data_IF_879115046505
#
_entry.id   IF_879115046505
#
_cell.length_a   1.000
_cell.length_b   1.000
_cell.length_c   1.000
_cell.angle_alpha   90.00
_cell.angle_beta   90.00
_cell.angle_gamma   90.00
#
_symmetry.space_group_name_H-M   'P 1'
#
loop_
_entity.id
_entity.type
_entity.pdbx_description
1 polymer ?
#
# COMPACT_ATOMS: atom_id res chain seq x y z
N UNK A 1 -24.39 -4.35 -39.51
CA UNK A 1 -23.77 -5.71 -40.21
C UNK A 1 -23.32 -6.47 -38.44
N UNK A 2 -23.61 -7.25 -38.38
CA UNK A 2 -23.07 -8.27 -37.25
C UNK A 2 -21.80 -8.75 -36.89
N UNK A 3 -21.24 -8.26 -36.25
CA UNK A 3 -19.78 -8.94 -35.78
C UNK A 3 -19.59 -9.75 -35.88
N UNK A 4 -18.36 -10.03 -36.66
CA UNK A 4 -17.72 -11.16 -37.58
C UNK A 4 -17.18 -12.41 -35.58
N UNK A 5 -17.71 -13.31 -35.97
CA UNK A 5 -17.56 -14.43 -34.69
C UNK A 5 -16.73 -15.41 -34.98
N UNK A 6 -16.20 -16.37 -33.48
CA UNK A 6 -15.03 -17.02 -33.72
C UNK A 6 -15.54 -18.60 -34.82
N UNK A 7 -16.70 -18.68 -35.05
CA UNK A 7 -17.08 -19.33 -36.24
C UNK A 7 -16.92 -19.31 -37.66
N UNK A 8 -16.95 -17.78 -37.64
CA UNK A 8 -16.93 -17.15 -38.97
C UNK A 8 -15.29 -17.53 -39.36
N UNK A 9 -14.15 -17.15 -38.27
CA UNK A 9 -12.72 -16.98 -38.57
C UNK A 9 -11.96 -18.57 -38.64
N UNK A 10 -12.94 -19.00 -38.04
CA UNK A 10 -12.73 -20.83 -38.44
C UNK A 10 -13.16 -21.08 -39.04
N UNK A 11 -14.40 -20.84 -39.74
CA UNK A 11 -14.85 -21.57 -41.00
C UNK A 11 -13.94 -20.96 -42.81
N UNK A 12 -13.10 -19.43 -42.49
CA UNK A 12 -12.65 -19.04 -43.45
C UNK A 12 -11.12 -20.16 -43.63
N UNK A 13 -10.92 -20.14 -42.45
CA UNK A 13 -9.47 -21.01 -42.40
C UNK A 13 -9.61 -22.28 -42.28
N UNK A 14 -10.73 -23.18 -41.93
CA UNK A 14 -10.83 -24.71 -42.32
C UNK A 14 -10.36 -25.35 -41.48
N UNK A 15 -10.42 -24.94 -39.75
CA UNK A 15 -10.22 -25.16 -38.63
C UNK A 15 -11.25 -25.54 -37.78
N UNK A 16 -11.00 -25.99 -36.55
CA UNK A 16 -11.59 -25.77 -34.99
C UNK A 16 -11.83 -24.70 -34.34
N UNK A 17 -13.32 -24.32 -34.37
CA UNK A 17 -13.05 -22.93 -33.41
C UNK A 17 -12.00 -23.18 -31.78
N UNK A 18 -12.18 -24.37 -31.89
CA UNK A 18 -11.25 -24.44 -30.71
C UNK A 18 -9.66 -24.29 -30.96
N UNK A 19 -9.18 -24.34 -32.62
CA UNK A 19 -8.32 -24.21 -32.77
C UNK A 19 -7.53 -22.77 -32.66
N UNK A 20 -8.64 -21.80 -33.16
CA UNK A 20 -9.10 -20.28 -33.60
C UNK A 20 -8.74 -19.83 -31.96
N UNK A 21 -8.90 -20.65 -31.22
CA UNK A 21 -9.71 -20.43 -29.81
C UNK A 21 -8.06 -20.05 -28.78
N UNK A 22 -7.21 -21.19 -29.44
CA UNK A 22 -5.90 -21.95 -28.71
C UNK A 22 -5.00 -20.65 -29.55
N UNK A 23 -5.34 -20.26 -30.91
CA UNK A 23 -4.20 -19.64 -31.24
C UNK A 23 -4.64 -17.91 -30.40
N UNK A 24 -5.53 -17.31 -30.45
CA UNK A 24 -5.96 -16.46 -29.53
C UNK A 24 -5.54 -16.48 -28.21
N UNK A 25 -5.56 -17.30 -27.14
CA UNK A 25 -4.83 -17.74 -26.18
C UNK A 25 -2.98 -17.57 -26.28
N UNK A 26 -2.68 -17.92 -27.43
CA UNK A 26 -0.88 -17.94 -27.40
C UNK A 26 -0.07 -18.89 -27.79
N UNK A 27 -1.42 -20.40 -27.75
CA UNK A 27 -0.85 -21.51 -28.17
C UNK A 27 0.32 -21.44 -29.57
N UNK A 28 0.94 -21.85 -29.87
CA UNK A 28 0.93 -22.73 -30.91
C UNK A 28 0.88 -23.73 -31.74
N UNK A 29 -0.09 -23.16 -32.86
CA UNK A 29 -1.42 -24.09 -33.69
C UNK A 29 -0.32 -24.40 -35.07
N UNK A 30 -0.52 -24.97 -35.40
CA UNK A 30 -0.38 -25.23 -37.42
C UNK A 30 -0.57 -24.67 -38.03
N UNK A 31 -1.79 -23.46 -37.91
CA UNK A 31 -2.88 -22.79 -39.16
C UNK A 31 -2.48 -21.11 -38.61
N UNK A 32 -1.25 -20.38 -37.86
CA UNK A 32 -1.10 -19.77 -37.07
C UNK A 32 -1.10 -18.28 -38.17
N UNK A 33 -0.30 -18.52 -39.52
CA UNK A 33 -0.45 -17.81 -40.02
C UNK A 33 -1.90 -17.17 -40.62
N UNK A 34 -2.71 -18.36 -41.36
CA UNK A 34 -3.76 -18.28 -41.64
C UNK A 34 -4.80 -17.60 -41.06
N UNK A 35 -4.74 -18.09 -39.51
CA UNK A 35 -5.77 -17.51 -38.14
C UNK A 35 -5.69 -16.12 -38.01
N UNK A 36 -4.37 -15.52 -37.96
CA UNK A 36 -4.27 -14.11 -38.03
C UNK A 36 -3.89 -13.28 -38.89
N UNK A 37 -4.57 -13.68 -40.10
CA UNK A 37 -4.86 -12.96 -41.43
C UNK A 37 -6.19 -13.01 -41.48
N UNK A 38 -6.98 -14.21 -40.87
CA UNK A 38 -8.81 -14.48 -41.21
C UNK A 38 -9.37 -13.30 -40.38
N UNK A 39 -8.03 -12.78 -38.89
CA UNK A 39 -9.21 -12.85 -37.71
C UNK A 39 -8.59 -10.98 -38.28
N UNK A 40 -7.58 -10.35 -39.42
CA UNK A 40 -7.34 -8.53 -39.57
C UNK A 40 -8.62 -8.74 -40.56
N UNK A 41 -8.66 -9.73 -41.64
CA UNK A 41 -9.31 -9.36 -42.44
C UNK A 41 -11.00 -9.39 -42.64
N UNK A 42 -11.66 -10.23 -41.16
CA UNK A 42 -12.85 -10.12 -40.45
C UNK A 42 -12.78 -9.38 -39.67
N UNK A 43 -11.98 -8.51 -39.35
CA UNK A 43 -12.22 -7.18 -38.20
C UNK A 43 -12.88 -8.25 -36.84
N UNK A 44 -12.25 -9.72 -36.87
CA UNK A 44 -12.51 -10.34 -35.63
C UNK A 44 -12.13 -9.86 -34.41
N UNK A 45 -12.64 -9.56 -32.93
CA UNK A 45 -12.37 -9.02 -31.83
C UNK A 45 -12.73 -9.95 -31.25
N UNK A 46 -11.85 -10.55 -30.36
CA UNK A 46 -12.16 -12.21 -29.10
C UNK A 46 -13.10 -10.87 -28.52
N UNK A 47 -14.47 -12.16 -28.21
CA UNK A 47 -15.28 -11.13 -26.95
C UNK A 47 -14.52 -12.04 -25.90
N UNK A 48 -14.43 -11.07 -24.83
CA UNK A 48 -14.00 -11.41 -23.46
C UNK A 48 -14.76 -11.73 -22.51
N UNK A 49 -16.16 -11.32 -22.93
CA UNK A 49 -17.59 -12.01 -22.38
C UNK A 49 -17.29 -13.84 -22.01
N UNK A 50 -17.22 -13.84 -23.55
CA UNK A 50 -17.96 -14.60 -23.71
C UNK A 50 -16.47 -16.23 -23.25
N UNK A 51 -15.24 -15.63 -23.35
CA UNK A 51 -14.34 -16.44 -22.55
C UNK A 51 -13.73 -16.47 -21.23
N UNK A 52 -14.45 -15.23 -20.54
CA UNK A 52 -14.47 -15.07 -19.11
C UNK A 52 -15.57 -16.50 -19.01
N UNK A 53 -16.95 -16.27 -19.42
CA UNK A 53 -17.71 -17.18 -18.75
C UNK A 53 -17.72 -19.19 -18.81
N UNK A 54 -16.45 -18.79 -20.54
CA UNK A 54 -16.27 -20.29 -20.75
C UNK A 54 -14.66 -20.82 -19.55
N UNK A 55 -13.96 -19.82 -19.02
CA UNK A 55 -12.85 -19.85 -18.23
C UNK A 55 -13.10 -19.85 -17.19
N UNK A 56 -14.20 -19.50 -16.68
CA UNK A 56 -14.36 -18.68 -15.18
C UNK A 56 -13.77 -17.71 -14.60
N UNK A 57 -12.91 -17.01 -15.33
CA UNK A 57 -11.60 -16.03 -14.81
C UNK A 57 -11.93 -14.64 -14.98
N UNK A 58 -12.04 -13.47 -15.25
CA UNK A 58 -12.36 -12.11 -15.40
C UNK A 58 -11.12 -11.54 -16.02
N UNK A 59 -9.69 -12.00 -15.55
CA UNK A 59 -8.52 -11.12 -15.93
C UNK A 59 -8.62 -9.71 -15.30
N UNK A 60 -9.18 -9.59 -14.24
CA UNK A 60 -9.37 -8.58 -13.22
C UNK A 60 -8.80 -8.94 -11.50
N UNK A 61 -8.61 -8.12 -11.33
CA UNK A 61 -7.48 -8.19 -9.70
C UNK A 61 -7.87 -6.44 -9.45
N UNK A 62 -9.10 -5.90 -8.31
CA UNK A 62 -9.13 -4.99 -7.76
C UNK A 62 -8.65 -4.66 -6.77
N UNK A 63 -7.82 -3.47 -6.56
CA UNK A 63 -6.76 -2.80 -5.59
C UNK A 63 -8.09 -1.80 -5.05
N UNK A 64 -8.31 -2.15 -3.74
CA UNK A 64 -9.04 -0.70 -2.64
C UNK A 64 -8.31 -0.26 -1.82
N UNK A 65 -7.84 1.08 -1.79
CA UNK A 65 -7.30 1.42 -1.26
C UNK A 65 -8.25 2.92 -0.77
N UNK A 66 -7.85 3.19 0.58
CA UNK A 66 -8.70 4.85 1.15
C UNK A 66 -8.66 5.90 0.19
N UNK A 67 -7.27 5.87 0.29
CA UNK A 67 -6.71 7.48 -0.76
C UNK A 67 -5.69 7.06 -1.44
N UNK A 68 -6.20 7.55 -2.80
CA UNK A 68 -5.39 7.20 -3.78
C UNK A 68 -4.06 8.51 -4.10
N UNK A 69 -4.24 9.41 -3.29
CA UNK A 69 -4.04 10.95 -3.42
C UNK A 69 -2.55 10.98 -2.57
N UNK A 70 -2.65 9.62 -1.54
CA UNK A 70 -1.49 9.52 -0.70
C UNK A 70 -0.83 8.46 -1.64
N UNK A 71 0.74 9.39 -1.98
CA UNK A 71 1.84 8.42 -2.62
C UNK A 71 2.04 7.23 -1.76
N UNK A 72 1.75 6.71 -0.91
CA UNK A 72 1.88 5.07 -0.05
C UNK A 72 0.80 4.68 -1.11
N UNK A 73 -0.33 4.86 -1.13
CA UNK A 73 -0.67 3.73 -1.77
C UNK A 73 -0.89 3.86 -3.17
N UNK A 74 -0.85 4.80 -4.00
CA UNK A 74 -0.13 4.78 -5.17
C UNK A 74 0.95 3.78 -5.71
N UNK A 75 2.40 3.72 -4.72
CA UNK A 75 3.52 2.85 -4.92
C UNK A 75 3.35 1.65 -4.10
N UNK A 76 2.04 1.30 -3.50
CA UNK A 76 1.62 -0.07 -3.77
C UNK A 76 0.70 -0.68 -4.54
N UNK A 77 -0.18 -0.10 -5.20
CA UNK A 77 -0.88 -0.33 -6.66
C UNK A 77 0.44 -0.52 -7.47
N UNK A 78 1.24 0.38 -7.70
CA UNK A 78 2.71 -0.15 -8.49
C UNK A 78 3.29 -1.21 -8.52
N UNK A 79 3.38 -1.71 -7.36
CA UNK A 79 4.47 -2.79 -6.89
C UNK A 79 3.44 -4.17 -7.45
N UNK A 80 1.62 -3.36 -7.07
CA UNK A 80 0.84 -4.85 -7.21
C UNK A 80 1.03 -4.56 -8.86
N UNK A 81 0.86 -4.27 -9.86
CA UNK A 81 0.93 -3.96 -10.86
C UNK A 81 1.79 -4.60 -11.68
N UNK A 82 2.90 -4.50 -11.23
CA UNK A 82 4.04 -4.80 -11.89
C UNK A 82 4.51 -6.34 -11.49
N UNK A 83 4.09 -6.69 -10.07
CA UNK A 83 3.67 -7.91 -9.64
C UNK A 83 2.68 -9.03 -9.90
N UNK A 84 1.81 -8.30 -11.16
CA UNK A 84 0.94 -9.15 -11.73
C UNK A 84 1.20 -9.43 -13.42
N UNK A 85 2.21 -8.60 -13.69
CA UNK A 85 2.72 -8.64 -14.92
C UNK A 85 1.81 -8.21 -16.09
N UNK A 86 1.39 -8.96 -17.35
CA UNK A 86 0.36 -8.91 -18.76
C UNK A 86 -0.59 -10.24 -18.17
N UNK A 87 -0.55 -10.84 -16.79
CA UNK A 87 -1.85 -11.74 -16.93
C UNK A 87 -2.87 -11.51 -16.18
N UNK A 88 -2.88 -10.23 -15.54
CA UNK A 88 -3.87 -9.42 -15.00
C UNK A 88 -3.86 -7.84 -15.22
N UNK A 89 -4.99 -7.51 -15.31
CA UNK A 89 -5.21 -5.75 -15.07
C UNK A 89 -6.15 -5.20 -13.91
N UNK A 90 -4.68 -4.34 -13.70
CA UNK A 90 -6.00 -3.82 -11.58
C UNK A 90 -6.79 -3.00 -12.15
N UNK A 91 -8.18 -2.92 -11.56
CA UNK A 91 -8.76 -2.17 -11.19
C UNK A 91 -8.84 -1.64 -10.31
N UNK A 92 -8.45 -0.36 -10.30
CA UNK A 92 -8.35 0.48 -8.86
C UNK A 92 -9.83 1.01 -7.99
N UNK A 93 -9.97 0.86 -6.98
CA UNK A 93 -11.19 1.76 -6.38
C UNK A 93 -10.35 2.57 -5.32
N UNK A 94 -10.71 3.48 -5.35
CA UNK A 94 -10.56 4.75 -4.10
C UNK A 94 -11.66 4.66 -3.34
N UNK A 95 -11.99 4.44 -2.21
CA UNK A 95 -12.96 4.63 -1.41
C UNK A 95 -13.41 5.78 -0.42
N UNK A 96 -12.07 6.56 -0.55
CA UNK A 96 -12.58 8.40 -0.01
C UNK A 96 -12.32 8.53 1.41
N UNK A 97 -11.87 7.05 2.13
CA UNK A 97 -11.99 7.49 3.60
C UNK A 97 -13.81 7.23 3.80
N UNK A 98 -14.56 6.32 2.70
CA UNK A 98 -16.12 6.44 2.95
C UNK A 98 -16.67 5.23 3.20
N UNK A 99 -16.72 4.48 4.89
CA UNK A 99 -17.31 3.38 5.25
C UNK A 99 -18.89 2.43 3.95
N UNK A 100 -19.46 3.67 3.34
CA UNK A 100 -20.47 3.63 2.42
C UNK A 100 -19.91 3.18 1.59
N UNK A 101 -19.06 3.78 0.58
CA UNK A 101 -18.19 3.25 -0.66
C UNK A 101 -17.62 2.52 -0.09
N UNK A 102 -17.56 2.13 0.30
CA UNK A 102 -15.79 0.95 0.73
C UNK A 102 -17.16 -0.51 0.80
N UNK A 103 -18.28 -0.46 1.31
CA UNK A 103 -18.92 -1.53 1.20
C UNK A 103 -19.73 -1.66 0.14
N UNK A 104 -20.32 -0.93 -0.89
CA UNK A 104 -20.50 -0.64 -2.22
C UNK A 104 -19.76 -1.20 -2.81
N UNK A 105 -18.19 -0.52 -2.86
CA UNK A 105 -17.74 -1.77 -3.75
C UNK A 105 -17.19 -3.24 -3.72
N UNK A 106 -17.26 -3.31 -2.43
CA UNK A 106 -16.56 -4.73 -2.00
C UNK A 106 -17.56 -6.05 -2.42
N UNK A 107 -19.31 -5.53 -2.35
CA UNK A 107 -20.21 -6.25 -2.84
C UNK A 107 -20.34 -6.48 -4.29
N UNK A 108 -19.90 -5.16 -5.01
CA UNK A 108 -20.01 -4.97 -6.22
C UNK A 108 -19.09 -5.98 -7.00
N UNK A 109 -17.67 -6.27 -6.58
CA UNK A 109 -16.55 -6.70 -6.72
C UNK A 109 -17.23 -8.23 -7.10
N UNK A 110 -17.78 -8.84 -6.75
CA UNK A 110 -18.05 -10.28 -6.53
C UNK A 110 -18.50 -10.93 -7.70
N UNK A 111 -17.83 -11.59 -8.70
CA UNK A 111 -17.96 -12.17 -9.89
C UNK A 111 -17.55 -11.08 -10.91
N UNK A 112 -16.82 -9.95 -10.23
CA UNK A 112 -16.56 -9.28 -11.64
C UNK A 112 -15.08 -9.41 -11.52
N UNK A 113 -14.04 -9.80 -10.25
CA UNK A 113 -13.14 -10.03 -10.35
C UNK A 113 -12.72 -11.09 -10.15
N UNK A 114 -10.90 -11.80 -10.18
CA UNK A 114 -10.68 -13.13 -9.97
C UNK A 114 -9.85 -12.61 -8.42
N UNK A 115 -9.88 -11.46 -7.84
CA UNK A 115 -9.31 -11.39 -6.70
C UNK A 115 -9.18 -9.91 -6.28
N UNK A 116 -8.79 -9.76 -4.91
CA UNK A 116 -9.06 -8.29 -4.23
C UNK A 116 -7.83 -8.04 -3.18
N UNK A 117 -7.28 -7.47 -3.52
CA UNK A 117 -5.92 -6.68 -2.36
C UNK A 117 -6.80 -5.54 -2.10
N UNK A 118 -6.86 -5.57 -0.79
CA UNK A 118 -8.00 -4.83 -0.03
C UNK A 118 -7.21 -4.18 1.29
N UNK A 119 -7.32 -2.58 1.26
CA UNK A 119 -7.00 -1.88 2.66
C UNK A 119 -8.08 -1.52 3.62
N UNK A 120 -8.88 -1.61 4.77
CA UNK A 120 -9.85 -1.52 4.69
C UNK A 120 -9.63 -0.39 5.59
N UNK A 121 -10.81 0.39 5.54
CA UNK A 121 -11.02 1.47 6.90
C UNK A 121 -10.76 1.43 8.28
N UNK A 122 -11.27 0.44 8.71
CA UNK A 122 -11.83 0.41 9.99
C UNK A 122 -11.39 -0.97 10.25
N UNK A 123 -10.50 -1.90 11.09
CA UNK A 123 -10.54 -2.80 11.94
C UNK A 123 -11.55 -3.39 12.21
N UNK A 124 -12.91 -3.07 12.91
CA UNK A 124 -14.18 -3.02 13.18
C UNK A 124 -14.92 -3.58 11.62
N UNK A 125 -14.80 -3.13 10.82
CA UNK A 125 -15.49 -3.14 9.60
C UNK A 125 -16.21 -5.04 9.30
N UNK A 126 -17.64 -4.60 9.52
CA UNK A 126 -18.47 -5.57 8.79
C UNK A 126 -18.03 -5.66 7.29
N UNK A 127 -17.70 -4.88 6.67
CA UNK A 127 -17.99 -5.05 5.35
C UNK A 127 -17.29 -6.47 4.90
N UNK A 128 -16.70 -7.16 5.29
CA UNK A 128 -16.24 -8.07 4.99
C UNK A 128 -16.75 -9.58 5.65
N UNK A 129 -17.17 -10.50 5.68
CA UNK A 129 -17.66 -11.84 5.90
C UNK A 129 -17.27 -12.97 5.41
N UNK A 130 -16.81 -14.09 5.64
CA UNK A 130 -16.44 -15.27 5.00
C UNK A 130 -18.04 -15.05 3.92
N UNK A 131 -19.18 -14.78 4.41
CA UNK A 131 -20.33 -15.75 4.16
C UNK A 131 -20.40 -14.90 2.62
N UNK A 132 -20.22 -13.06 2.62
CA UNK A 132 -20.45 -12.31 1.74
C UNK A 132 -19.31 -12.35 0.67
N UNK A 133 -18.07 -12.62 1.22
CA UNK A 133 -17.41 -12.79 -0.62
C UNK A 133 -17.04 -14.24 -0.95
N UNK A 134 -18.21 -15.15 -0.41
CA UNK A 134 -17.70 -16.61 -0.76
C UNK A 134 -17.04 -16.74 -0.63
N UNK A 135 -15.94 -17.73 -2.41
CA UNK A 135 -15.15 -18.17 -2.94
C UNK A 135 -14.03 -16.81 -3.00
N UNK A 136 -14.27 -15.58 -3.10
CA UNK A 136 -13.21 -14.78 -3.56
C UNK A 136 -12.07 -14.49 -2.63
N UNK A 137 -10.99 -14.87 -3.67
CA UNK A 137 -9.55 -14.70 -2.79
C UNK A 137 -9.19 -13.27 -2.60
N UNK A 138 -8.94 -12.78 -1.60
CA UNK A 138 -8.55 -11.98 -0.69
C UNK A 138 -7.15 -11.67 0.01
N UNK A 139 -6.36 -10.78 -0.40
CA UNK A 139 -5.45 -10.50 0.56
C UNK A 139 -5.62 -9.18 1.34
N UNK A 140 -5.51 -8.80 2.37
CA UNK A 140 -5.53 -7.39 3.17
C UNK A 140 -3.85 -6.60 3.12
N UNK A 141 -3.95 -5.10 3.27
CA UNK A 141 -2.34 -4.81 3.15
C UNK A 141 -2.57 -3.77 4.03
N UNK A 142 -1.57 -3.52 4.62
CA UNK A 142 -1.35 -2.15 5.90
C UNK A 142 -2.20 -2.21 6.86
N UNK A 143 -3.75 -2.69 6.75
CA UNK A 143 -4.88 -3.25 7.71
C UNK A 143 -5.00 -4.27 7.85
N UNK A 144 -5.72 -4.89 8.56
CA UNK A 144 -6.56 -6.05 8.73
C UNK A 144 -7.60 -5.77 9.64
N UNK A 145 -8.68 -6.64 9.15
CA UNK A 145 -9.62 -6.50 9.96
C UNK A 145 -9.75 -7.62 11.44
N UNK A 146 -10.63 -6.92 12.44
CA UNK A 146 -10.66 -7.61 14.23
C UNK A 146 -10.63 -9.31 13.89
N UNK A 147 -11.77 -9.33 12.78
CA UNK A 147 -11.61 -10.48 12.48
C UNK A 147 -11.52 -11.75 11.02
N UNK A 148 -10.09 -10.96 10.67
CA UNK A 148 -9.65 -11.72 9.74
C UNK A 148 -8.83 -12.79 9.88
N UNK A 149 -9.29 -13.72 10.75
CA UNK A 149 -8.78 -15.00 10.67
C UNK A 149 -9.36 -16.23 9.98
N UNK A 150 -8.53 -16.00 8.93
CA UNK A 150 -8.72 -16.68 6.97
C UNK A 150 -8.28 -16.52 6.08
N UNK A 151 -7.87 -15.26 5.92
CA UNK A 151 -6.91 -14.09 5.05
C UNK A 151 -6.21 -13.87 5.32
N UNK A 152 -4.91 -13.69 3.75
CA UNK A 152 -3.71 -13.95 3.99
C UNK A 152 -3.64 -11.89 4.25
N UNK A 153 -2.32 -11.97 5.01
CA UNK A 153 -1.94 -10.04 5.43
C UNK A 153 -0.57 -10.04 4.68
N UNK A 154 -0.16 -8.33 4.44
CA UNK A 154 0.75 -8.04 4.18
C UNK A 154 0.87 -6.67 4.99
N UNK A 155 1.66 -6.65 5.94
CA UNK A 155 1.76 -5.40 7.02
C UNK A 155 2.94 -5.17 6.78
N UNK A 156 3.18 -3.54 7.24
CA UNK A 156 4.47 -3.28 8.03
C UNK A 156 5.17 -3.67 9.49
N UNK A 157 6.15 -4.04 9.74
CA UNK A 157 6.19 -3.36 11.10
C UNK A 157 6.46 -2.11 11.92
N UNK A 158 4.98 -2.00 12.16
CA UNK A 158 4.20 -0.94 12.95
C UNK A 158 4.72 -0.62 14.15
N UNK A 159 5.20 -1.46 14.56
CA UNK A 159 5.29 -1.68 15.99
C UNK A 159 6.91 -0.77 16.33
N UNK A 160 7.71 -1.95 15.28
CA UNK A 160 9.19 -1.49 15.06
C UNK A 160 9.31 -0.19 14.88
N UNK A 161 8.31 0.32 13.60
CA UNK A 161 8.51 1.68 13.74
C UNK A 161 8.02 2.95 14.66
N UNK A 162 7.14 2.58 15.38
CA UNK A 162 7.24 3.44 16.47
C UNK A 162 8.48 3.12 17.06
N UNK A 163 8.47 2.25 17.67
CA UNK A 163 9.91 2.22 18.34
C UNK A 163 10.87 2.46 18.19
N UNK A 164 11.79 2.87 16.78
CA UNK A 164 13.00 3.25 16.17
C UNK A 164 12.47 5.14 16.14
N UNK A 165 11.14 5.56 16.07
CA UNK A 165 11.53 6.33 15.87
C UNK A 165 11.28 7.27 17.74
N UNK A 166 10.89 6.67 18.28
CA UNK A 166 10.68 7.18 19.79
C UNK A 166 12.60 7.33 20.28
N UNK A 167 13.06 5.71 20.06
CA UNK A 167 14.20 5.34 20.60
C UNK A 167 15.12 6.64 20.29
N UNK A 168 15.16 6.63 18.64
CA UNK A 168 16.12 8.19 18.24
C UNK A 168 15.86 9.15 18.59
N UNK A 169 14.94 9.52 19.14
CA UNK A 169 14.15 11.13 19.42
C UNK A 169 15.25 10.91 21.66
N UNK A 170 14.95 10.01 21.86
CA UNK A 170 15.16 9.84 23.05
C UNK A 170 16.68 9.40 23.25
N UNK A 171 17.44 8.83 22.36
CA UNK A 171 19.05 9.15 22.26
C UNK A 171 19.55 10.77 21.86
N UNK A 172 19.13 11.55 21.13
CA UNK A 172 18.87 12.66 21.02
C UNK A 172 19.12 13.33 22.27
N UNK A 173 18.07 13.37 23.34
CA UNK A 173 18.37 13.78 24.61
C UNK A 173 16.61 14.51 24.66
N UNK A 174 16.16 13.82 23.87
CA UNK A 174 14.25 14.19 24.32
C UNK A 174 13.72 13.59 25.27
N UNK A 175 13.01 14.07 26.21
CA UNK A 175 12.05 13.85 26.87
C UNK A 175 10.94 14.27 27.14
N UNK A 176 10.66 15.79 26.62
CA UNK A 176 9.18 16.15 26.28
C UNK A 176 8.50 15.80 24.68
N UNK A 177 8.18 14.36 24.58
CA UNK A 177 8.08 14.13 23.04
C UNK A 177 6.86 14.21 22.65
N UNK A 178 6.27 14.38 21.99
CA UNK A 178 4.69 14.03 21.31
C UNK A 178 4.87 13.38 20.29
N UNK A 179 3.69 12.70 20.44
CA UNK A 179 3.16 11.93 19.22
C UNK A 179 1.59 12.22 18.36
N UNK A 180 1.78 12.53 17.18
CA UNK A 180 0.45 12.48 16.42
C UNK A 180 0.26 11.64 15.75
N UNK A 181 -0.41 10.34 16.38
CA UNK A 181 -0.82 9.13 16.03
C UNK A 181 -2.07 9.21 14.83
N UNK A 182 -2.36 8.41 13.92
CA UNK A 182 -3.14 7.96 13.21
C UNK A 182 -4.45 7.17 14.01
N UNK A 183 -5.47 7.06 13.76
CA UNK A 183 -6.85 6.56 14.66
C UNK A 183 -6.50 4.93 14.90
N UNK A 184 -6.84 5.07 16.52
CA UNK A 184 -6.26 4.14 17.00
C UNK A 184 -7.12 2.43 16.79
N UNK A 185 -8.12 2.74 16.03
CA UNK A 185 -8.73 1.81 15.52
C UNK A 185 -8.32 1.13 14.19
N UNK A 186 -6.90 1.77 13.51
CA UNK A 186 -6.58 1.39 12.66
C UNK A 186 -5.31 0.14 12.89
N UNK A 187 -5.04 -0.87 12.50
CA UNK A 187 -3.43 -0.91 12.62
C UNK A 187 -2.64 -0.61 12.43
N UNK A 188 -2.29 0.33 12.00
CA UNK A 188 -0.78 1.51 11.57
C UNK A 188 -1.23 2.30 12.73
N UNK A 189 -2.33 2.88 12.83
CA UNK A 189 -2.47 3.52 13.71
C UNK A 189 -2.23 3.35 15.45
N UNK A 190 -2.60 2.00 15.90
CA UNK A 190 -2.53 1.26 17.13
C UNK A 190 -1.26 0.85 16.96
N UNK A 191 -0.76 0.45 16.38
CA UNK A 191 0.74 -0.38 16.32
C UNK A 191 1.91 0.31 16.52
N UNK A 192 1.70 1.58 16.13
CA UNK A 192 2.84 2.77 15.95
C UNK A 192 2.92 3.04 17.35
N UNK A 193 1.43 3.40 17.84
CA UNK A 193 1.90 3.99 19.31
C UNK A 193 1.57 3.18 20.42
N UNK A 194 1.35 1.73 20.35
CA UNK A 194 2.12 0.36 21.19
C UNK A 194 4.08 0.26 20.98
N UNK A 195 4.32 0.16 19.78
CA UNK A 195 6.04 1.00 19.73
C UNK A 195 6.50 1.43 20.26
N UNK A 196 5.69 2.63 20.25
CA UNK A 196 6.04 4.15 20.59
C UNK A 196 6.38 4.66 22.19
N UNK A 197 5.19 4.11 22.46
CA UNK A 197 5.21 3.79 24.23
C UNK A 197 6.12 2.70 24.92
N UNK A 198 5.87 1.65 24.19
CA UNK A 198 7.40 0.62 24.40
C UNK A 198 8.53 1.16 25.15
N UNK A 199 8.77 2.38 23.84
CA UNK A 199 10.53 2.86 23.78
C UNK A 199 10.57 3.94 25.18
N UNK A 200 9.34 4.57 25.33
CA UNK A 200 9.48 5.53 26.61
C UNK A 200 9.75 4.58 27.80
N UNK A 201 8.76 3.52 27.42
CA UNK A 201 8.58 2.64 28.71
C UNK A 201 9.61 2.22 29.09
N UNK A 202 10.72 1.73 28.36
CA UNK A 202 11.96 0.88 28.42
C UNK A 202 13.22 1.99 29.24
N UNK A 203 13.08 3.37 28.90
CA UNK A 203 13.63 4.36 29.18
C UNK A 203 12.96 4.66 30.36
N UNK A 204 12.01 4.77 31.10
CA UNK A 204 11.53 5.15 32.26
C UNK A 204 10.39 6.67 32.07
N UNK A 205 10.57 6.78 30.85
CA UNK A 205 9.62 7.99 30.35
C UNK A 205 8.29 7.90 30.54
N UNK A 206 7.37 8.93 31.62
CA UNK A 206 6.32 8.83 31.43
C UNK A 206 5.34 9.66 30.18
N UNK A 207 4.60 8.77 29.57
CA UNK A 207 3.88 9.93 28.52
C UNK A 207 3.08 11.01 29.02
N UNK A 208 3.36 12.16 28.60
CA UNK A 208 2.45 12.54 29.15
C UNK A 208 1.44 12.64 28.00
N UNK A 209 0.06 12.89 28.22
CA UNK A 209 -1.02 12.79 27.61
C UNK A 209 -1.59 13.85 27.11
N UNK A 210 -0.80 14.93 27.35
CA UNK A 210 -1.10 16.10 26.51
C UNK A 210 -0.48 16.07 25.57
N UNK A 211 0.73 15.15 24.97
CA UNK A 211 1.46 14.98 23.99
C UNK A 211 1.19 14.00 23.48
N UNK A 212 0.17 13.24 23.11
CA UNK A 212 -0.64 12.54 22.69
C UNK A 212 -1.35 13.08 21.85
N UNK A 213 -1.67 13.06 20.62
CA UNK A 213 -2.57 13.50 19.27
C UNK A 213 -3.27 12.15 18.91
N UNK A 214 -4.69 11.63 18.75
CA UNK A 214 -4.95 10.72 17.54
C UNK A 214 -5.27 12.09 16.63
N UNK A 215 -5.66 11.34 15.41
CA UNK A 215 -5.84 12.36 14.36
C UNK A 215 -6.20 11.13 13.16
N UNK A 216 -6.30 11.55 11.90
CA UNK A 216 -7.13 10.88 11.03
C UNK A 216 -6.36 10.26 9.70
N UNK A 217 -4.76 10.66 9.11
CA UNK A 217 -4.16 10.34 8.36
C UNK A 217 -4.45 10.97 7.35
N UNK A 218 -4.84 12.27 7.90
CA UNK A 218 -5.10 13.96 6.67
C UNK A 218 -3.97 14.34 7.04
N UNK A 219 -3.51 15.35 6.29
CA UNK A 219 -2.94 16.98 6.18
C UNK A 219 -3.67 18.10 7.24
N UNK A 220 -4.64 17.87 6.89
CA UNK A 220 -5.31 18.76 8.39
C UNK A 220 -5.44 18.12 9.29
N UNK A 221 -5.56 17.07 9.61
CA UNK A 221 -6.12 16.55 10.90
C UNK A 221 -4.18 16.90 11.29
N UNK A 222 -3.28 16.69 10.64
CA UNK A 222 -1.58 16.80 11.09
C UNK A 222 -1.72 17.98 11.15
N UNK A 223 -2.23 19.36 10.81
CA UNK A 223 -1.81 20.93 10.94
C UNK A 223 -2.53 21.17 12.16
N UNK A 224 -3.97 20.56 12.27
CA UNK A 224 -5.13 20.84 14.23
C UNK A 224 -3.99 19.96 14.97
N UNK A 225 -3.89 18.83 14.80
CA UNK A 225 -3.09 18.39 15.90
C UNK A 225 -1.59 19.13 16.37
N UNK A 226 -0.41 19.39 15.72
CA UNK A 226 0.35 20.33 15.66
C UNK A 226 0.31 21.92 16.05
N UNK A 227 -1.23 21.94 15.54
CA UNK A 227 -1.53 23.49 16.64
C UNK A 227 -2.06 23.53 17.95
N UNK A 228 -2.69 22.24 18.11
CA UNK A 228 -3.01 21.95 19.07
C UNK A 228 -1.95 21.71 20.42
N UNK A 229 -0.52 21.44 19.93
CA UNK A 229 0.53 21.16 20.59
C UNK A 229 1.01 22.54 20.63
N UNK A 230 1.23 22.76 19.73
CA UNK A 230 1.83 24.16 19.90
C UNK A 230 1.05 25.13 20.86
N UNK A 231 -0.33 25.17 20.96
CA UNK A 231 -1.09 25.87 22.24
C UNK A 231 -0.78 25.51 23.51
N UNK A 232 0.18 24.33 23.61
CA UNK A 232 0.27 24.08 25.39
C UNK A 232 1.24 24.96 25.88
N UNK A 233 1.40 25.33 27.46
CA UNK A 233 1.92 26.05 28.27
C UNK A 233 3.69 25.31 27.94
N UNK A 234 3.31 23.96 28.00
CA UNK A 234 4.66 23.67 28.45
C UNK A 234 4.93 22.41 27.11
N UNK A 235 4.95 23.16 26.21
CA UNK A 235 5.46 22.61 24.84
C UNK A 235 6.63 21.28 24.74
N UNK A 236 6.13 20.06 23.90
CA UNK A 236 7.18 19.02 23.63
C UNK A 236 8.50 19.84 22.58
N UNK A 237 9.51 18.91 23.14
CA UNK A 237 10.80 19.41 22.12
C UNK A 237 11.06 18.60 21.38
N UNK A 238 10.11 17.54 21.23
CA UNK A 238 10.46 16.36 19.66
C UNK A 238 8.77 16.26 19.23
N UNK A 239 8.80 15.89 18.23
CA UNK A 239 7.40 15.02 17.30
C UNK A 239 7.41 14.19 16.55
N UNK A 240 6.91 13.14 16.93
CA UNK A 240 7.14 11.56 16.14
C UNK A 240 5.44 12.00 15.13
N UNK A 241 5.26 11.95 13.88
CA UNK A 241 4.10 12.35 13.09
C UNK A 241 4.14 10.58 12.36
N UNK A 242 2.85 9.86 12.74
CA UNK A 242 2.50 8.40 12.23
C UNK A 242 2.56 8.50 10.84
N UNK A 243 2.19 9.46 9.79
CA UNK A 243 2.32 9.05 8.28
C UNK A 243 2.53 10.68 7.97
N UNK A 244 2.74 10.33 6.47
CA UNK A 244 2.99 11.14 5.46
C UNK A 244 2.08 12.28 5.52
N UNK A 245 0.66 12.29 5.00
CA UNK A 245 0.46 13.60 5.35
C UNK A 245 -0.09 14.35 6.73
N UNK A 246 -0.01 13.94 7.61
CA UNK A 246 0.05 14.55 8.66
C UNK A 246 1.32 15.56 8.84
N UNK A 247 2.24 14.71 8.53
CA UNK A 247 3.27 15.22 8.64
C UNK A 247 3.22 16.30 8.04
N UNK A 248 3.27 16.45 6.63
CA UNK A 248 3.21 17.74 5.80
C UNK A 248 1.94 18.79 6.51
N UNK A 249 0.58 18.78 7.06
CA UNK A 249 0.07 19.30 7.72
C UNK A 249 1.13 20.05 9.08
N UNK A 250 1.63 19.00 9.77
CA UNK A 250 2.22 19.48 10.99
C UNK A 250 3.25 20.46 10.93
N UNK A 251 4.26 19.97 9.92
CA UNK A 251 5.01 21.29 8.86
C UNK A 251 4.73 22.37 8.48
N UNK A 252 3.53 22.69 8.18
CA UNK A 252 2.47 23.72 7.63
C UNK A 252 2.39 24.20 9.21
N UNK A 253 1.67 23.62 10.21
CA UNK A 253 1.28 24.67 10.86
C UNK A 253 2.72 25.10 12.04
N UNK A 254 4.03 23.89 11.54
CA UNK A 254 5.05 24.65 12.51
C UNK A 254 5.74 25.96 11.84
N UNK A 255 5.82 26.01 10.19
CA UNK A 255 5.57 26.94 9.39
C UNK A 255 5.06 28.57 9.81
N UNK A 256 3.95 28.10 10.11
CA UNK A 256 2.50 29.87 10.37
C UNK A 256 2.73 30.11 11.29
N UNK A 257 3.30 29.00 12.50
CA UNK A 257 4.10 29.46 14.47
C UNK A 257 5.29 29.93 13.76
N UNK A 258 6.21 29.68 13.06
CA UNK A 258 7.38 30.19 13.24
C UNK A 258 8.31 29.63 13.87
N UNK A 259 8.00 27.89 14.26
CA UNK A 259 8.38 27.21 14.46
C UNK A 259 10.13 26.86 14.08
N UNK A 260 10.86 26.74 14.37
CA UNK A 260 12.48 26.49 13.91
C UNK A 260 12.47 24.88 13.79
N UNK A 261 12.74 23.79 12.80
CA UNK A 261 12.83 22.43 13.05
C UNK A 261 14.65 22.47 12.47
N UNK A 262 15.08 22.19 13.44
CA UNK A 262 14.96 20.99 14.60
C UNK A 262 15.00 21.81 15.92
N UNK A 263 15.55 23.17 15.80
CA UNK A 263 16.07 24.15 17.04
C UNK A 263 15.09 24.01 17.97
N UNK A 264 13.77 24.95 17.79
CA UNK A 264 12.81 24.54 18.55
C UNK A 264 11.65 23.23 18.71
N UNK A 265 12.08 22.47 17.84
CA UNK A 265 11.49 21.11 17.48
C UNK A 265 11.77 20.18 16.77
N UNK A 266 12.33 18.96 17.45
CA UNK A 266 12.81 17.86 16.68
C UNK A 266 11.56 16.90 16.09
N UNK A 267 12.01 17.11 13.98
CA UNK A 267 10.08 16.39 13.71
C UNK A 267 10.81 14.78 13.23
N UNK A 268 10.27 13.97 13.77
CA UNK A 268 10.62 12.40 12.47
C UNK A 268 8.83 12.33 11.97
N UNK A 269 9.04 11.88 11.04
CA UNK A 269 7.90 11.54 10.39
C UNK A 269 7.80 10.07 10.24
N UNK A 270 6.52 9.42 8.93
CA UNK A 270 6.26 7.73 8.65
C UNK A 270 6.00 8.18 7.29
N UNK A 271 6.83 6.99 6.55
CA UNK A 271 6.34 7.38 4.77
C UNK A 271 7.88 8.01 4.20
N UNK A 272 8.54 7.46 3.88
CA UNK A 272 9.26 8.07 2.93
C UNK A 272 8.95 8.42 1.47
N UNK A 273 9.36 9.69 0.77
CA UNK A 273 9.10 10.21 -0.33
C UNK A 273 9.80 11.15 -0.94
N UNK A 274 10.46 11.46 -2.05
CA UNK A 274 11.15 11.94 -2.50
C UNK A 274 11.08 14.11 -2.05
N UNK A 275 10.03 14.22 -1.56
CA UNK A 275 9.92 15.11 -0.99
C UNK A 275 10.53 14.99 0.67
N UNK A 276 10.62 14.77 1.12
CA UNK A 276 11.25 14.19 2.14
C UNK A 276 12.87 15.13 2.18
N UNK A 277 13.79 14.88 1.26
CA UNK A 277 14.42 15.65 1.00
C UNK A 277 14.73 16.80 0.55
N UNK A 278 13.62 17.10 0.07
CA UNK A 278 13.50 18.65 -0.36
C UNK A 278 12.97 19.67 0.34
N UNK A 279 12.70 19.09 1.85
CA UNK A 279 11.97 19.88 2.59
C UNK A 279 13.52 20.43 2.90
N UNK A 280 13.22 21.96 3.95
CA UNK A 280 14.27 22.38 4.59
C UNK A 280 13.72 22.38 6.25
N UNK A 281 14.43 22.08 7.08
CA UNK A 281 15.46 20.86 6.96
C UNK A 281 14.99 19.88 6.11
N UNK A 282 15.78 18.66 5.67
CA UNK A 282 15.57 17.41 4.62
C UNK A 282 14.62 16.50 6.27
N UNK A 283 13.80 15.73 5.69
CA UNK A 283 12.77 15.26 7.10
C UNK A 283 13.34 13.65 7.54
N UNK A 284 13.77 13.50 8.39
CA UNK A 284 13.96 12.05 9.34
C UNK A 284 12.66 11.28 9.16
N UNK A 285 12.62 10.33 8.75
CA UNK A 285 11.76 9.55 8.53
C UNK A 285 11.67 7.72 9.07
N UNK A 286 10.31 7.17 9.29
CA UNK A 286 10.60 5.86 9.81
C UNK A 286 10.02 5.47 8.13
N UNK A 287 11.04 4.87 7.19
CA UNK A 287 10.78 4.40 5.81
C UNK A 287 10.20 2.77 6.21
N UNK A 288 9.36 2.60 5.22
CA UNK A 288 8.65 1.09 4.89
C UNK A 288 8.99 1.25 3.14
N UNK A 289 9.03 -0.32 2.56
CA UNK A 289 9.05 -0.42 1.08
C UNK A 289 7.24 -0.65 0.57
N UNK A 290 6.53 0.71 0.31
CA UNK A 290 5.28 0.38 -0.03
C UNK A 290 5.40 -0.53 -1.25
N UNK A 291 6.29 -0.07 -2.25
CA UNK A 291 5.91 -1.19 -3.76
C UNK A 291 6.23 -2.57 -3.35
N UNK A 292 7.46 -3.00 -2.46
CA UNK A 292 7.34 -4.73 -2.13
C UNK A 292 5.88 -5.02 -1.33
N UNK A 293 5.35 -3.71 -0.63
CA UNK A 293 4.18 -4.75 -0.06
C UNK A 293 3.18 -4.50 -1.36
N UNK A 294 2.95 -4.09 -1.86
CA UNK A 294 2.15 -4.58 -2.79
C UNK A 294 2.23 -5.88 -4.24
N UNK A 295 3.76 -5.44 -4.24
CA UNK A 295 4.08 -6.76 -5.04
C UNK A 295 3.74 -8.25 -4.24
N UNK A 296 3.92 -8.42 -2.73
CA UNK A 296 4.11 -9.14 -2.11
C UNK A 296 2.40 -9.88 -2.31
N UNK A 297 1.48 -8.50 -1.73
CA UNK A 297 0.14 -9.14 -1.52
C UNK A 297 -0.56 -9.79 -3.31
N UNK A 298 -0.03 -9.07 -4.27
CA UNK A 298 -0.14 -9.67 -5.70
C UNK A 298 0.21 -10.90 -5.51
N UNK A 299 1.51 -11.09 -5.10
CA UNK A 299 2.05 -12.67 -5.04
C UNK A 299 1.04 -13.69 -4.34
N UNK A 300 0.94 -13.28 -2.91
CA UNK A 300 0.28 -14.20 -2.14
C UNK A 300 -1.58 -14.45 -2.83
N UNK A 301 -1.87 -13.33 -3.50
CA UNK A 301 -3.62 -13.19 -3.94
C UNK A 301 -2.99 -14.23 -5.58
N UNK A 302 -2.24 -13.98 -6.44
CA UNK A 302 -2.00 -15.31 -7.04
C UNK A 302 -1.74 -16.35 -6.92
N UNK A 303 -1.40 -16.73 -5.71
CA UNK A 303 -1.03 -18.31 -5.40
C UNK A 303 -2.20 -18.79 -5.31
N UNK A 304 -2.96 -18.53 -4.47
CA UNK A 304 -4.67 -18.41 -4.10
C UNK A 304 -5.49 -18.64 -5.45
N UNK A 305 -5.43 -17.68 -5.91
CA UNK A 305 -6.03 -17.66 -7.52
C UNK A 305 -5.81 -18.71 -8.28
N UNK A 306 -5.00 -19.47 -7.92
CA UNK A 306 -4.00 -20.54 -9.21
C UNK A 306 -4.10 -21.89 -8.00
N UNK A 307 -4.81 -22.06 -6.65
CA UNK A 307 -5.07 -23.00 -5.99
C UNK A 307 -3.83 -23.77 -5.58
N UNK A 308 -2.30 -22.92 -5.66
CA UNK A 308 -1.22 -23.48 -5.05
C UNK A 308 -1.43 -23.76 -3.95
N UNK A 309 -1.95 -22.83 -3.33
CA UNK A 309 -2.00 -22.43 -1.72
C UNK A 309 -3.19 -22.72 -0.84
N UNK A 310 -3.47 -24.18 -0.54
CA UNK A 310 -4.36 -24.81 0.17
C UNK A 310 -4.10 -24.44 1.49
N UNK A 311 -2.65 -23.65 2.40
CA UNK A 311 -2.24 -23.75 3.80
C UNK A 311 -3.22 -22.59 4.51
N UNK A 312 -2.98 -22.56 5.41
CA UNK A 312 -3.90 -21.83 6.79
C UNK A 312 -3.17 -20.20 5.90
N UNK A 313 -3.56 -19.29 6.45
CA UNK A 313 -3.47 -17.70 6.16
C UNK A 313 -1.72 -17.80 6.29
N UNK A 314 -1.36 -16.55 5.96
CA UNK A 314 0.08 -16.19 5.99
C UNK A 314 0.00 -14.52 6.38
N UNK A 315 0.38 -14.20 7.25
CA UNK A 315 0.84 -12.92 8.04
C UNK A 315 2.33 -12.47 7.57
N UNK A 316 2.50 -11.62 6.21
CA UNK A 316 3.80 -11.36 6.17
C UNK A 316 4.19 -9.86 6.24
N UNK A 317 5.08 -9.84 7.40
CA UNK A 317 5.76 -8.71 7.98
C UNK A 317 6.77 -8.12 7.48
N UNK A 318 6.67 -6.85 6.77
CA UNK A 318 7.58 -5.97 5.55
C UNK A 318 8.57 -5.21 6.74
N UNK A 319 9.57 -4.97 6.95
CA UNK A 319 10.71 -4.43 7.80
C UNK A 319 10.37 -2.81 7.33
N UNK A 320 10.76 -2.05 8.68
CA UNK A 320 11.22 -0.72 8.28
C UNK A 320 12.22 -0.29 9.21
N UNK A 321 12.56 0.87 8.13
CA UNK A 321 13.89 1.24 8.63
C UNK A 321 13.96 2.78 9.19
N UNK A 322 14.57 3.61 9.96
CA UNK A 322 14.78 4.75 10.46
C UNK A 322 15.91 5.57 9.16
N UNK A 323 15.05 6.61 8.53
CA UNK A 323 16.34 7.15 7.39
C UNK A 323 16.61 8.50 8.31
N UNK A 324 17.59 8.85 8.99
CA UNK A 324 18.07 10.04 9.51
C UNK A 324 18.54 11.16 8.52
N UNK A 325 17.88 12.12 8.92
CA UNK A 325 18.34 13.28 8.02
C UNK A 325 18.19 14.36 8.94
N UNK A 326 17.90 15.56 8.81
CA UNK A 326 18.14 17.23 9.56
C UNK A 326 17.29 17.10 10.26
N UNK A 327 16.16 16.87 10.50
CA UNK A 327 15.12 17.25 10.81
C UNK A 327 14.94 16.94 12.35
N UNK A 328 15.33 16.14 13.17
CA UNK A 328 15.69 15.44 14.15
C UNK A 328 16.55 16.24 14.93
N UNK A 329 17.82 17.02 14.39
CA UNK A 329 18.48 17.30 14.86
C UNK A 329 19.71 16.70 15.40
N UNK A 330 19.77 15.46 14.14
CA UNK A 330 21.24 14.42 14.05
C UNK A 330 21.95 15.37 13.53
N UNK A 331 23.07 15.41 13.88
CA UNK A 331 24.67 16.05 13.33
C UNK A 331 25.29 15.08 12.19
N UNK A 332 24.81 13.41 12.36
CA UNK A 332 25.40 12.57 11.79
C UNK A 332 24.90 12.61 10.05
N UNK A 333 25.52 12.64 9.47
CA UNK A 333 25.22 11.94 7.73
C UNK A 333 24.92 10.41 7.54
N UNK A 334 24.14 9.93 7.97
CA UNK A 334 23.54 8.70 7.36
C UNK A 334 23.43 8.24 5.30
N UNK A 335 24.38 7.89 4.90
CA UNK A 335 24.32 8.18 3.27
C UNK A 335 22.93 6.89 3.55
N UNK A 336 22.31 7.10 2.39
CA UNK A 336 21.12 6.62 2.24
C UNK A 336 21.53 5.12 1.27
N UNK A 337 20.83 3.89 2.06
CA UNK A 337 21.62 2.46 1.25
C UNK A 337 21.10 2.48 -0.07
N UNK A 338 20.79 3.18 -0.78
CA UNK A 338 19.85 3.48 -2.05
C UNK A 338 20.97 3.75 -3.29
N UNK A 339 22.11 4.20 -2.72
CA UNK A 339 23.58 4.36 -3.65
C UNK A 339 24.38 3.10 -3.75
N UNK A 340 24.00 2.46 -2.43
CA UNK A 340 24.82 1.12 -2.69
C UNK A 340 24.40 0.03 -3.60
N UNK A 341 22.74 0.29 -3.09
CA UNK A 341 22.05 -0.42 -4.44
C UNK A 341 21.83 -0.16 -5.83
N UNK A 342 21.96 0.95 -5.87
CA UNK A 342 22.58 1.15 -7.63
C UNK A 342 23.67 1.15 -8.13
N UNK A 343 24.74 0.71 -7.37
CA UNK A 343 25.79 0.64 -8.04
C UNK A 343 25.99 -0.92 -8.03
N UNK A 344 25.44 -2.21 -6.67
CA UNK A 344 25.47 -3.06 -7.48
C UNK A 344 24.47 -4.00 -7.86
N UNK A 345 23.27 -3.30 -8.82
CA UNK A 345 22.36 -3.07 -9.63
C UNK A 345 23.01 -3.11 -10.82
N UNK A 346 23.49 -2.38 -11.13
CA UNK A 346 24.34 -1.63 -12.42
C UNK A 346 25.34 -2.83 -12.61
N UNK A 347 26.75 -2.77 -12.03
CA UNK A 347 27.53 -3.93 -11.53
C UNK A 347 27.27 -5.42 -12.14
N UNK A 348 25.82 -5.53 -12.04
CA UNK A 348 25.37 -6.75 -12.01
C UNK A 348 24.39 -6.70 -13.64
N UNK A 349 24.60 -5.73 -14.14
CA UNK A 349 23.73 -5.66 -15.41
C UNK A 349 24.84 -5.31 -16.22
N UNK A 350 26.28 -5.37 -16.19
CA UNK A 350 27.46 -5.09 -16.95
C UNK A 350 28.39 -6.69 -17.53
N UNK A 351 27.74 -7.52 -16.40
CA UNK A 351 28.71 -8.61 -16.72
C UNK A 351 27.52 -9.85 -17.31
N UNK A 352 26.05 -9.25 -17.74
CA UNK A 352 25.69 -10.40 -19.00
C UNK A 352 25.69 -9.89 -20.61
#
# INVERSE_FOLDING_TARGET
MSKATISDVARKVGVSESTVSRFISGYKVRNAKRISRAIKDLDYRPNIVARNLKTGRTGLIAVVVPDITNPFFASLVRGAEIAAGDEYMIQLINTGDDLEREKWALKRMIGRVDGVIYVPLQESSEAISNKSLGSLPLVFVDRVLTKSNGFDSVLADNCQGGFLAASHLIELGHRAIAFISGPLSSTPGRERAIGFNKALAERGIVQNSQYFRESDFTSLGGYQAMSGLLSLKVRPTAVFIANNLMTIGALKALKEHRISVPEDMAVIGFDDHEISDLIDPPLTVISRDAHLQGALAMATLLERIRGINQFPPKQIKVDVNLVVRKSCGSTCHHRSNEEAKFEDTLSALTLT
#
